data_IF_189302434386
#
_entry.id   IF_189302434386
#
_cell.length_a   1.000
_cell.length_b   1.000
_cell.length_c   1.000
_cell.angle_alpha   90.00
_cell.angle_beta   90.00
_cell.angle_gamma   90.00
#
_symmetry.space_group_name_H-M   'P 1'
#
loop_
_entity.id
_entity.type
_entity.pdbx_description
1 polymer ?
#
# COMPACT_ATOMS: atom_id res chain seq x y z
N UNK A 1 23.76 2.89 18.26
CA UNK A 1 23.73 2.42 16.54
C UNK A 1 21.43 1.89 16.39
N UNK A 2 21.43 0.79 17.33
CA UNK A 2 19.95 0.59 17.06
C UNK A 2 18.66 1.44 17.01
N UNK A 3 18.75 2.60 18.06
CA UNK A 3 17.96 3.65 17.58
C UNK A 3 18.30 4.46 16.48
N UNK A 4 19.36 4.92 15.98
CA UNK A 4 19.78 5.70 14.69
C UNK A 4 18.94 5.00 13.61
N UNK A 5 19.31 3.38 13.29
CA UNK A 5 18.76 2.83 12.59
C UNK A 5 17.08 3.03 12.33
N UNK A 6 16.99 2.74 13.45
CA UNK A 6 15.14 2.77 13.83
C UNK A 6 14.36 4.31 13.31
N UNK A 7 15.06 5.30 13.92
CA UNK A 7 14.60 6.62 13.35
C UNK A 7 14.61 7.02 11.66
N UNK A 8 15.47 6.51 11.21
CA UNK A 8 15.93 6.55 9.84
C UNK A 8 14.72 5.71 9.16
N UNK A 9 14.28 4.17 9.56
CA UNK A 9 13.29 3.72 9.08
C UNK A 9 11.93 4.64 9.44
N UNK A 10 11.39 5.10 10.46
CA UNK A 10 10.55 5.62 10.89
C UNK A 10 10.17 7.39 10.14
N UNK A 11 11.02 7.71 10.07
CA UNK A 11 11.16 9.27 8.38
C UNK A 11 10.67 8.46 7.62
N UNK A 12 11.34 7.27 6.70
CA UNK A 12 11.48 6.74 5.39
C UNK A 12 9.89 6.42 5.19
N UNK A 13 9.46 5.49 6.49
CA UNK A 13 7.87 5.26 6.94
C UNK A 13 6.92 6.43 6.69
N UNK A 14 7.58 7.55 6.77
CA UNK A 14 6.61 8.65 6.99
C UNK A 14 6.23 9.25 5.61
N UNK A 15 7.40 9.57 4.80
CA UNK A 15 7.55 10.03 3.80
C UNK A 15 6.83 8.72 2.50
N UNK A 16 6.80 7.64 2.73
CA UNK A 16 6.25 6.30 1.69
C UNK A 16 4.61 6.43 2.54
N UNK A 17 4.19 6.57 3.50
CA UNK A 17 2.63 7.07 4.16
C UNK A 17 2.22 8.02 3.08
N UNK A 18 3.01 9.30 2.91
CA UNK A 18 2.54 10.35 2.68
C UNK A 18 2.31 10.23 0.73
N UNK A 19 3.35 9.66 0.10
CA UNK A 19 3.45 9.24 -0.95
C UNK A 19 2.74 8.49 -1.34
N UNK A 20 1.77 7.60 -0.61
CA UNK A 20 1.07 6.52 -0.76
C UNK A 20 -0.66 6.45 -0.33
N UNK A 21 -0.71 7.57 0.46
CA UNK A 21 -2.10 8.62 0.70
C UNK A 21 -1.93 9.21 -0.93
N UNK A 22 -0.99 10.11 -1.29
CA UNK A 22 -1.37 10.83 -2.51
C UNK A 22 -1.98 9.77 -3.73
N UNK A 23 -0.91 8.20 -3.79
CA UNK A 23 -1.36 8.02 -4.70
C UNK A 23 -2.78 7.28 -4.71
N UNK A 24 -2.91 6.55 -3.61
CA UNK A 24 -4.18 5.90 -3.40
C UNK A 24 -5.55 6.85 -3.59
N UNK A 25 -5.49 8.11 -2.80
CA UNK A 25 -6.76 9.36 -2.96
C UNK A 25 -6.63 9.77 -4.14
N UNK A 26 -5.66 9.80 -5.04
CA UNK A 26 -5.83 10.56 -6.45
C UNK A 26 -5.50 9.95 -7.66
N UNK A 27 -5.61 8.10 -7.28
CA UNK A 27 -5.60 7.53 -8.31
C UNK A 27 -4.71 7.96 -9.36
N UNK A 28 -3.53 8.62 -9.54
CA UNK A 28 -2.38 8.99 -9.77
C UNK A 28 -3.29 10.01 -11.08
N UNK A 29 -4.42 10.65 -10.38
CA UNK A 29 -5.10 11.54 -11.39
C UNK A 29 -4.22 12.40 -11.58
N UNK A 30 -3.52 13.22 -12.25
CA UNK A 30 -2.91 14.59 -12.55
C UNK A 30 -3.68 15.35 -13.11
N UNK A 31 -4.75 14.95 -14.12
CA UNK A 31 -5.56 16.16 -14.35
C UNK A 31 -7.00 16.54 -13.39
N UNK A 32 -6.93 17.63 -12.50
CA UNK A 32 -7.97 18.43 -12.46
C UNK A 32 -9.27 18.42 -12.92
N UNK A 33 -9.38 18.39 -13.94
CA UNK A 33 -10.67 18.71 -15.22
C UNK A 33 -11.04 17.59 -14.80
N UNK A 34 -10.70 16.08 -14.86
CA UNK A 34 -10.97 14.95 -14.26
C UNK A 34 -11.63 15.01 -12.45
N UNK A 35 -11.60 15.72 -11.75
CA UNK A 35 -11.85 16.27 -10.42
C UNK A 35 -13.62 16.43 -10.97
N UNK A 36 -13.94 17.44 -11.74
CA UNK A 36 -15.32 17.54 -12.02
C UNK A 36 -16.34 16.22 -12.18
N UNK A 37 -15.85 15.20 -12.72
CA UNK A 37 -16.80 14.53 -13.18
C UNK A 37 -16.74 12.82 -12.21
N UNK A 38 -16.27 13.58 -10.91
CA UNK A 38 -15.85 12.21 -9.96
C UNK A 38 -17.04 12.46 -8.88
N UNK A 39 -18.14 13.15 -8.97
CA UNK A 39 -19.68 13.12 -7.80
C UNK A 39 -19.77 11.80 -8.04
N UNK A 40 -19.57 10.52 -8.02
CA UNK A 40 -19.87 9.47 -8.28
C UNK A 40 -19.42 8.41 -6.73
N UNK A 41 -20.46 8.90 -5.57
CA UNK A 41 -20.02 8.02 -4.51
C UNK A 41 -20.18 6.42 -4.89
N UNK A 42 -19.83 5.89 -4.80
CA UNK A 42 -20.32 4.32 -5.23
C UNK A 42 -20.08 3.16 -4.10
N UNK A 43 -20.26 2.45 -3.67
CA UNK A 43 -19.23 1.34 -2.98
C UNK A 43 -19.92 -0.26 -4.03
N UNK A 44 -18.73 -0.94 -4.11
CA UNK A 44 -18.72 -1.95 -4.61
C UNK A 44 -18.30 -3.21 -4.04
N UNK A 45 -18.90 -3.76 -3.33
CA UNK A 45 -18.34 -5.11 -2.68
C UNK A 45 -18.35 -6.17 -3.25
N UNK A 46 -18.66 -6.09 -4.17
CA UNK A 46 -18.79 -7.37 -5.31
C UNK A 46 -17.39 -7.65 -5.83
N UNK A 47 -16.67 -8.54 -5.75
CA UNK A 47 -14.68 -8.10 -5.76
C UNK A 47 -14.90 -8.50 -7.40
N UNK A 48 -13.70 -7.59 -7.65
CA UNK A 48 -13.82 -7.58 -9.44
C UNK A 48 -15.11 -7.41 -9.87
N UNK A 49 -15.84 -6.86 -9.67
CA UNK A 49 -16.95 -6.61 -10.43
C UNK A 49 -17.09 -4.75 -11.12
N UNK A 50 -16.26 -4.14 -10.38
CA UNK A 50 -15.53 -3.08 -11.03
C UNK A 50 -14.95 -2.65 -11.84
N UNK A 51 -14.25 -4.01 -12.23
CA UNK A 51 -12.67 -3.68 -12.98
C UNK A 51 -13.14 -3.39 -14.08
N UNK A 52 -12.45 -2.54 -14.96
CA UNK A 52 -13.09 -2.32 -16.57
C UNK A 52 -12.47 -3.53 -17.34
N UNK A 53 -13.77 -2.89 -18.27
CA UNK A 53 -13.40 -4.40 -19.20
C UNK A 53 -13.05 -3.98 -20.81
N UNK A 54 -11.71 -3.57 -20.91
CA UNK A 54 -11.20 -3.33 -22.17
C UNK A 54 -11.12 -4.03 -23.13
N UNK A 55 -11.92 -3.79 -24.61
CA UNK A 55 -11.58 -4.78 -25.40
C UNK A 55 -12.16 -6.64 -25.20
N UNK A 56 -12.74 -6.63 -24.03
CA UNK A 56 -13.17 -8.10 -23.52
C UNK A 56 -12.63 -8.63 -22.92
N UNK A 57 -11.16 -7.64 -21.83
CA UNK A 57 -10.60 -8.44 -21.15
C UNK A 57 -11.02 -7.24 -19.63
N UNK A 58 -10.60 -8.23 -18.99
CA UNK A 58 -10.64 -7.28 -17.79
C UNK A 58 -9.26 -6.59 -17.39
N UNK A 59 -9.04 -5.68 -17.27
CA UNK A 59 -7.97 -4.23 -16.43
C UNK A 59 -7.61 -5.06 -15.66
N UNK A 60 -6.41 -5.71 -15.22
CA UNK A 60 -5.44 -6.00 -14.17
C UNK A 60 -4.71 -5.12 -13.68
N UNK A 61 -4.69 -3.65 -14.46
CA UNK A 61 -3.52 -2.90 -14.18
C UNK A 61 -3.52 -2.09 -12.26
N UNK A 62 -5.09 -1.80 -12.10
CA UNK A 62 -5.03 -1.50 -11.17
C UNK A 62 -4.79 -2.44 -9.73
N UNK A 63 -5.43 -3.56 -9.93
CA UNK A 63 -5.47 -4.28 -9.13
C UNK A 63 -3.90 -4.82 -8.46
N UNK A 64 -3.28 -4.90 -9.92
CA UNK A 64 -1.47 -5.33 -9.72
C UNK A 64 -1.25 -3.66 -9.05
N UNK A 65 -1.57 -2.61 -9.75
CA UNK A 65 -1.12 -1.51 -9.14
C UNK A 65 -1.45 -0.74 -7.47
N UNK A 66 -2.19 -1.71 -7.19
CA UNK A 66 -2.51 -2.02 -5.53
C UNK A 66 -1.75 -2.74 -4.85
N UNK A 67 -1.55 -3.66 -5.45
CA UNK A 67 -0.83 -4.64 -4.55
C UNK A 67 0.68 -4.21 -4.22
N UNK A 68 0.93 -3.61 -5.87
CA UNK A 68 2.46 -3.17 -5.61
C UNK A 68 2.82 -2.26 -5.06
N UNK A 69 1.82 -0.97 -4.49
CA UNK A 69 2.16 -0.33 -3.61
C UNK A 69 1.90 -0.36 -2.25
N UNK A 70 1.10 -1.66 -1.90
CA UNK A 70 1.42 -2.24 -0.59
C UNK A 70 2.63 -3.14 -0.26
N UNK A 71 3.37 -3.15 -0.85
CA UNK A 71 4.74 -4.38 -0.92
C UNK A 71 5.52 -3.29 0.33
N UNK A 72 5.92 -1.82 -0.21
CA UNK A 72 6.35 -1.47 0.79
C UNK A 72 6.12 -1.31 2.14
N UNK A 73 4.60 -0.99 2.26
CA UNK A 73 4.04 -1.27 3.44
C UNK A 73 4.20 -2.59 4.60
N UNK A 74 4.49 -3.74 4.26
CA UNK A 74 4.18 -4.86 4.37
C UNK A 74 6.02 -4.77 5.28
N UNK A 75 6.89 -4.55 4.29
CA UNK A 75 8.17 -4.38 4.40
C UNK A 75 8.32 -3.51 5.87
N UNK A 76 8.19 -2.17 5.84
CA UNK A 76 8.34 -1.02 6.94
C UNK A 76 7.71 -1.59 7.90
N UNK A 77 6.22 -2.37 8.41
CA UNK A 77 5.57 -2.92 9.60
C UNK A 77 6.76 -4.61 9.69
N UNK A 78 7.35 -4.92 8.85
CA UNK A 78 8.52 -5.71 10.00
C UNK A 78 9.67 -5.26 10.49
N UNK A 79 9.70 -4.25 10.16
CA UNK A 79 11.42 -3.51 10.26
C UNK A 79 10.96 -2.57 11.76
N UNK A 80 10.16 -2.18 11.67
CA UNK A 80 9.13 -1.36 12.53
C UNK A 80 8.98 -2.56 13.86
N UNK A 81 8.45 -3.61 13.77
CA UNK A 81 7.91 -4.77 14.24
C UNK A 81 8.19 -5.69 14.73
N UNK A 82 9.44 -6.20 14.10
CA UNK A 82 9.91 -7.60 13.91
C UNK A 82 9.14 -8.37 14.98
N UNK A 83 8.80 -8.28 16.47
CA UNK A 83 8.10 -9.07 17.34
C UNK A 83 7.19 -9.26 17.35
N UNK A 84 5.89 -8.74 16.59
CA UNK A 84 4.90 -8.84 16.33
C UNK A 84 4.71 -10.04 15.19
N UNK A 85 3.88 -10.79 15.80
CA UNK A 85 2.94 -11.91 14.42
C UNK A 85 2.73 -11.76 13.86
N UNK A 86 2.51 -12.85 12.91
CA UNK A 86 2.14 -12.26 11.40
C UNK A 86 0.41 -11.79 11.25
N UNK A 87 -0.39 -11.95 12.38
CA UNK A 87 -1.85 -11.38 12.17
C UNK A 87 -1.44 -9.93 12.68
N UNK A 88 -0.32 -9.48 13.90
CA UNK A 88 -0.72 -8.55 14.46
C UNK A 88 -0.04 -7.42 13.13
N UNK A 89 0.86 -7.85 12.21
CA UNK A 89 1.47 -7.34 11.51
C UNK A 89 0.25 -7.03 10.03
N UNK A 90 -0.47 -7.92 9.90
CA UNK A 90 -1.60 -7.87 8.90
C UNK A 90 -2.57 -6.89 8.96
N UNK A 91 -3.06 -6.63 10.38
CA UNK A 91 -4.12 -5.87 10.88
C UNK A 91 -3.69 -4.65 10.62
N UNK A 92 -2.05 -3.51 10.73
CA UNK A 92 -2.70 -2.35 10.47
C UNK A 92 -2.19 -2.39 8.97
N UNK A 93 -2.01 -2.53 7.77
CA UNK A 93 -2.02 -3.32 6.69
C UNK A 93 -3.63 -2.82 6.42
N UNK A 94 -4.27 -4.19 6.41
CA UNK A 94 -5.69 -3.87 6.32
C UNK A 94 -6.44 -2.84 6.82
N UNK A 95 -6.24 -2.02 7.89
CA UNK A 95 -6.94 -0.95 9.13
C UNK A 95 -6.84 0.46 7.93
N UNK A 96 -5.52 0.17 7.18
CA UNK A 96 -4.94 1.26 6.28
C UNK A 96 -5.62 1.49 4.92
N UNK A 97 -5.55 0.21 4.69
CA UNK A 97 -6.22 0.09 3.45
C UNK A 97 -7.98 0.54 3.71
N UNK A 98 -8.46 0.10 4.53
CA UNK A 98 -9.74 0.40 4.77
C UNK A 98 -10.28 1.66 5.24
N UNK A 99 -9.20 2.24 5.69
CA UNK A 99 -9.28 3.55 5.67
C UNK A 99 -9.11 4.37 4.42
N UNK A 100 -7.98 4.27 3.67
CA UNK A 100 -8.02 4.79 2.43
C UNK A 100 -9.28 4.77 1.56
N UNK A 101 -10.67 3.40 1.68
CA UNK A 101 -11.37 2.88 1.13
C UNK A 101 -12.40 3.77 1.81
N UNK A 102 -12.60 4.07 2.83
CA UNK A 102 -13.63 5.19 3.71
C UNK A 102 -13.21 6.20 3.40
N UNK A 103 -11.74 6.99 3.31
CA UNK A 103 -12.12 7.89 2.73
C UNK A 103 -12.30 8.77 1.41
N UNK A 104 -11.89 7.36 0.31
CA UNK A 104 -12.10 7.98 -0.75
C UNK A 104 -13.65 8.28 -1.39
N UNK A 105 -14.59 7.39 0.20
CA UNK A 105 -16.26 7.35 -0.04
C UNK A 105 -16.28 8.49 0.52
N UNK A 106 -15.56 9.03 1.31
CA UNK A 106 -16.18 10.51 2.32
C UNK A 106 -16.39 11.76 1.47
N UNK A 107 -15.11 11.56 0.85
CA UNK A 107 -14.97 12.64 -0.15
C UNK A 107 -15.01 12.88 -1.84
N UNK A 108 -16.28 11.57 -1.77
CA UNK A 108 -16.31 11.37 -3.23
C UNK A 108 -15.27 11.32 -4.14
N UNK A 109 -13.42 10.77 -3.26
CA UNK A 109 -12.63 10.71 -4.96
C UNK A 109 -12.78 9.43 -5.21
N UNK A 110 -13.96 9.11 -5.63
CA UNK A 110 -13.98 7.73 -6.57
C UNK A 110 -14.56 6.43 -6.13
N UNK A 111 -14.62 5.68 -6.51
CA UNK A 111 -15.96 4.31 -6.06
C UNK A 111 -14.73 3.59 -4.87
N UNK A 112 -15.46 2.97 -3.54
CA UNK A 112 -15.05 2.41 -2.87
C UNK A 112 -14.62 0.90 -3.04
N UNK A 113 -14.04 0.44 -3.30
CA UNK A 113 -13.97 -0.82 -4.18
C UNK A 113 -13.19 -2.46 -3.06
N UNK A 114 -13.90 -3.18 -3.06
CA UNK A 114 -13.49 -4.10 -1.97
C UNK A 114 -12.49 -5.05 -2.44
N UNK A 115 -11.74 -4.68 -3.81
CA UNK A 115 -11.04 -5.52 -4.87
C UNK A 115 -9.47 -4.85 -4.67
N UNK A 116 -9.69 -3.61 -4.25
CA UNK A 116 -8.79 -2.56 -4.15
C UNK A 116 -8.43 -2.90 -2.47
N UNK A 117 -9.53 -2.74 -1.33
CA UNK A 117 -9.00 -3.38 -0.02
C UNK A 117 -7.99 -4.65 0.08
N UNK A 118 -8.56 -5.57 -0.68
CA UNK A 118 -8.34 -7.00 -1.13
C UNK A 118 -6.16 -7.24 -1.78
N UNK A 119 -6.64 -6.19 -2.23
CA UNK A 119 -5.33 -6.15 -3.56
C UNK A 119 -4.27 -5.20 -2.54
N UNK A 120 -4.57 -4.45 -1.55
CA UNK A 120 -4.10 -3.49 -0.78
C UNK A 120 -3.17 -4.64 0.30
N UNK A 121 -4.25 -5.09 0.83
CA UNK A 121 -4.07 -6.26 1.75
C UNK A 121 -2.89 -7.14 1.20
N UNK A 122 -2.96 -8.10 0.12
CA UNK A 122 -2.45 -8.58 -0.24
C UNK A 122 -0.67 -8.53 -0.65
N UNK A 123 -1.11 -7.03 -1.04
CA UNK A 123 0.51 -6.58 -1.19
C UNK A 123 1.35 -6.58 0.39
N UNK A 124 0.45 -5.98 0.98
CA UNK A 124 1.42 -5.50 2.48
C UNK A 124 1.99 -6.93 2.53
N UNK A 125 0.62 -8.58 2.57
CA UNK A 125 1.67 -9.54 2.90
C UNK A 125 2.47 -10.38 2.01
N UNK A 126 2.40 -10.01 0.36
CA UNK A 126 3.87 -10.23 0.02
C UNK A 126 4.82 -9.60 0.73
N UNK A 127 4.64 -8.27 0.94
CA UNK A 127 5.88 -7.35 2.13
C UNK A 127 6.04 -7.98 2.66
N UNK A 128 5.86 -8.99 3.62
CA UNK A 128 6.16 -9.43 5.19
C UNK A 128 7.16 -10.61 4.52
N UNK A 129 6.22 -11.04 3.60
CA UNK A 129 6.93 -12.21 2.88
C UNK A 129 8.33 -11.76 1.84
N UNK A 130 8.39 -10.96 1.31
CA UNK A 130 9.28 -10.28 1.12
C UNK A 130 10.55 -10.17 2.04
N UNK A 131 10.26 -9.58 3.67
CA UNK A 131 10.92 -8.97 4.34
C UNK A 131 11.69 -10.30 5.14
N UNK A 132 10.78 -11.14 5.23
CA UNK A 132 11.30 -12.85 5.87
C UNK A 132 12.25 -13.36 5.00
N UNK A 133 11.84 -13.34 3.51
CA UNK A 133 13.24 -13.71 2.39
C UNK A 133 14.24 -12.93 2.94
N UNK A 134 14.70 -11.96 2.42
CA UNK A 134 15.39 -11.25 2.67
C UNK A 134 16.27 -11.24 4.00
N UNK A 135 15.62 -11.10 4.96
CA UNK A 135 15.69 -11.53 6.51
C UNK A 135 17.03 -12.62 6.14
N UNK A 136 16.77 -13.35 5.87
CA UNK A 136 17.21 -14.91 5.57
C UNK A 136 18.35 -15.00 5.06
N UNK A 137 18.48 -14.02 3.84
CA UNK A 137 19.70 -13.32 3.15
C UNK A 137 21.00 -12.90 4.24
N UNK A 138 20.22 -11.64 3.94
CA UNK A 138 21.20 -10.50 4.71
C UNK A 138 21.09 -10.08 6.18
N UNK A 139 20.27 -11.18 6.64
CA UNK A 139 20.61 -11.35 8.27
C UNK A 139 20.45 -9.89 9.23
N UNK A 140 21.26 -9.78 9.83
CA UNK A 140 21.95 -8.29 10.57
C UNK A 140 21.75 -7.24 9.82
N UNK A 141 22.13 -7.44 8.70
CA UNK A 141 21.93 -6.50 7.32
C UNK A 141 20.76 -5.80 6.80
N UNK A 142 19.96 -6.59 6.93
CA UNK A 142 18.41 -6.45 6.00
C UNK A 142 17.88 -5.13 6.13
N UNK A 143 17.95 -5.02 7.59
CA UNK A 143 17.36 -3.31 7.73
C UNK A 143 17.99 -1.93 7.39
N UNK A 144 19.47 -2.46 7.43
CA UNK A 144 20.21 -1.62 6.92
C UNK A 144 20.15 -1.00 4.98
N UNK A 145 20.22 -2.54 4.89
CA UNK A 145 20.16 -2.68 2.73
C UNK A 145 19.01 -2.05 2.80
N UNK A 146 17.80 -2.42 3.26
CA UNK A 146 16.19 -1.56 2.77
C UNK A 146 16.13 -0.30 2.89
N UNK A 147 16.59 0.22 4.11
CA UNK A 147 17.28 1.93 4.31
C UNK A 147 17.61 2.51 3.33
N UNK A 148 18.84 1.74 2.66
CA UNK A 148 19.85 2.75 1.79
C UNK A 148 18.84 2.87 0.32
N UNK A 149 18.89 1.44 0.05
CA UNK A 149 17.17 1.00 -1.02
C UNK A 149 16.40 2.13 -0.87
N UNK A 150 15.59 2.30 0.20
CA UNK A 150 14.73 3.20 -0.09
C UNK A 150 15.04 4.47 0.10
N UNK A 151 16.12 4.63 0.59
CA UNK A 151 16.76 6.36 0.19
C UNK A 151 17.05 6.84 -1.48
N UNK A 152 17.31 6.05 -1.95
CA UNK A 152 17.84 5.79 -3.43
C UNK A 152 16.61 6.38 -4.46
N UNK A 153 15.50 5.89 -3.82
CA UNK A 153 14.38 5.53 -4.50
C UNK A 153 13.15 7.23 -4.12
N UNK A 154 13.57 7.04 -2.63
CA UNK A 154 12.79 8.39 -2.34
C UNK A 154 13.40 9.88 -2.84
#
# INVERSE_FOLDING_TARGET
MKSRKHNITKGLFIVYIIILTWIILFKLQFDISSLETMNLRSINLVPFAGSLIINNRVDISEIILNVVIFVPFGIYVCMLKEEWSFIKKVIPIFITSLAFETLQYIFALGASDITDLIGNTLGGIIGIAVFMLLSKIFKNNTIKIINVLALIVT
#
